data_IF_737168245231
#
_entry.id   IF_737168245231
#
_cell.length_a   1.000
_cell.length_b   1.000
_cell.length_c   1.000
_cell.angle_alpha   90.00
_cell.angle_beta   90.00
_cell.angle_gamma   90.00
#
_symmetry.space_group_name_H-M   'P 1'
#
loop_
_entity.id
_entity.type
_entity.pdbx_description
1 polymer ?
#
# COMPACT_ATOMS: atom_id res chain seq x y z
N UNK A 1 17.99 -5.09 -0.64
CA UNK A 1 16.93 -5.24 -1.64
C UNK A 1 16.58 -6.80 -0.83
N UNK A 2 17.67 -7.88 -0.88
CA UNK A 2 17.31 -9.12 -0.43
C UNK A 2 15.94 -9.17 1.22
N UNK A 3 16.72 -8.27 1.97
CA UNK A 3 15.87 -7.89 3.26
C UNK A 3 14.89 -7.33 3.06
N UNK A 4 14.24 -6.72 2.31
CA UNK A 4 13.36 -5.64 2.05
C UNK A 4 12.41 -6.70 1.59
N UNK A 5 12.43 -7.97 1.22
CA UNK A 5 11.51 -8.90 0.31
C UNK A 5 10.60 -9.48 1.29
N UNK A 6 12.11 -9.66 2.65
CA UNK A 6 10.95 -10.12 3.91
C UNK A 6 9.91 -9.63 4.04
N UNK A 7 9.64 -8.48 4.09
CA UNK A 7 8.56 -7.47 4.56
C UNK A 7 7.42 -7.27 3.21
N UNK A 8 8.07 -6.99 2.02
CA UNK A 8 7.02 -7.13 0.97
C UNK A 8 6.05 -8.12 0.52
N UNK A 9 6.76 -9.53 0.60
CA UNK A 9 6.00 -10.50 0.53
C UNK A 9 4.88 -10.53 1.26
N UNK A 10 4.97 -11.05 2.55
CA UNK A 10 3.11 -10.78 3.35
C UNK A 10 2.09 -9.72 2.78
N UNK A 11 2.87 -8.61 2.61
CA UNK A 11 2.44 -7.42 2.46
C UNK A 11 1.44 -7.22 1.29
N UNK A 12 2.12 -8.08 0.10
CA UNK A 12 1.31 -8.00 -1.00
C UNK A 12 0.47 -9.25 -1.40
N UNK A 13 0.53 -10.03 -0.42
CA UNK A 13 -0.35 -11.26 -0.54
C UNK A 13 0.74 -12.53 -1.20
N UNK A 14 0.40 -13.39 -1.02
CA UNK A 14 0.80 -15.31 -1.52
C UNK A 14 -0.15 -15.99 -1.86
N UNK A 15 0.18 -17.02 -2.67
CA UNK A 15 -1.16 -18.18 -2.90
C UNK A 15 -2.29 -18.71 -1.65
N UNK A 16 -1.57 -18.28 -0.31
CA UNK A 16 -2.78 -18.87 0.49
C UNK A 16 -3.50 -17.19 1.42
N UNK A 17 -2.82 -16.05 0.79
CA UNK A 17 -3.73 -14.81 1.58
C UNK A 17 -4.08 -13.80 0.68
N UNK A 18 -5.04 -13.24 0.63
CA UNK A 18 -5.42 -11.74 -0.13
C UNK A 18 -4.32 -10.93 -0.75
N UNK A 19 -4.34 -10.26 -1.93
CA UNK A 19 -3.29 -9.54 -2.36
C UNK A 19 -4.34 -8.11 -2.97
N UNK A 20 -3.47 -7.25 -3.18
CA UNK A 20 -4.03 -5.71 -3.76
C UNK A 20 -4.42 -6.11 -5.10
N UNK A 21 -6.41 -5.65 -5.06
CA UNK A 21 -7.13 -5.99 -6.11
C UNK A 21 -6.20 -5.09 -7.19
N UNK A 22 -6.19 -5.52 -8.56
CA UNK A 22 -5.34 -5.59 -9.79
C UNK A 22 -4.42 -4.92 -9.99
N UNK A 23 -3.23 -5.38 -8.72
CA UNK A 23 -1.59 -4.83 -8.59
C UNK A 23 -0.68 -6.30 -8.67
N UNK A 24 -0.38 -6.54 -9.16
CA UNK A 24 0.46 -7.72 -9.60
C UNK A 24 1.56 -7.67 -8.41
N UNK A 25 2.40 -8.42 -7.61
CA UNK A 25 3.74 -8.71 -7.16
C UNK A 25 4.83 -7.96 -7.77
N UNK A 26 4.67 -7.83 -9.22
CA UNK A 26 5.87 -7.23 -10.56
C UNK A 26 5.50 -5.90 -10.14
N UNK A 27 4.25 -4.98 -10.06
CA UNK A 27 4.48 -3.62 -10.10
C UNK A 27 4.76 -3.36 -8.57
N UNK A 28 4.52 -3.88 -7.49
CA UNK A 28 4.68 -3.55 -5.94
C UNK A 28 6.44 -3.77 -5.83
N UNK A 29 6.73 -4.98 -6.75
CA UNK A 29 8.19 -5.13 -6.57
C UNK A 29 9.24 -4.07 -7.33
N UNK A 30 8.52 -3.30 -8.47
CA UNK A 30 9.47 -2.63 -9.50
C UNK A 30 9.25 -0.99 -8.11
N UNK A 31 7.91 -0.87 -7.82
CA UNK A 31 8.13 0.56 -6.71
C UNK A 31 8.75 0.51 -5.82
N UNK A 32 8.89 -0.87 -4.93
CA UNK A 32 9.61 -1.43 -3.52
C UNK A 32 11.42 -0.94 -4.27
N UNK A 33 11.92 -1.38 -5.98
CA UNK A 33 13.20 -1.92 -6.16
C UNK A 33 13.69 -0.15 -6.65
N UNK A 34 13.17 0.83 -6.87
CA UNK A 34 13.09 1.88 -7.85
C UNK A 34 12.96 3.49 -6.18
N UNK A 35 12.67 2.92 -5.05
CA UNK A 35 12.60 3.83 -3.88
C UNK A 35 13.30 3.79 -3.26
N UNK A 36 14.52 3.55 -2.46
CA UNK A 36 15.35 3.53 -1.86
C UNK A 36 14.64 3.54 -0.05
N UNK A 37 13.83 4.74 0.09
CA UNK A 37 12.88 4.89 1.10
C UNK A 37 11.89 4.05 1.55
N UNK A 38 11.16 3.45 0.46
CA UNK A 38 10.07 1.71 0.78
C UNK A 38 10.84 0.87 0.90
N UNK A 39 12.50 0.77 0.52
CA UNK A 39 13.67 -0.30 0.91
C UNK A 39 13.68 -0.14 2.26
N UNK A 40 13.54 0.40 2.91
CA UNK A 40 14.23 0.66 4.23
C UNK A 40 13.08 0.48 5.07
N UNK A 41 11.82 0.77 4.56
CA UNK A 41 10.29 0.80 5.15
C UNK A 41 10.11 -0.57 5.13
N UNK A 42 9.90 -1.23 4.16
CA UNK A 42 10.23 -2.81 4.03
C UNK A 42 11.30 -3.65 4.69
N UNK A 43 12.22 -3.13 5.31
CA UNK A 43 13.25 -3.46 5.52
C UNK A 43 12.73 -3.71 7.18
N UNK A 44 12.49 -2.94 7.71
CA UNK A 44 11.92 -2.34 9.10
C UNK A 44 10.50 -3.33 9.45
N UNK A 45 9.58 -3.49 8.45
CA UNK A 45 8.41 -4.16 8.71
C UNK A 45 8.95 -5.82 8.69
N UNK A 46 9.92 -6.13 8.17
CA UNK A 46 10.21 -7.44 7.93
C UNK A 46 11.21 -7.87 8.70
N UNK A 47 11.27 -7.13 10.39
CA UNK A 47 12.59 -7.30 11.40
C UNK A 47 11.53 -7.19 12.76
N UNK A 48 10.19 -7.03 12.70
CA UNK A 48 9.46 -7.17 13.63
C UNK A 48 7.82 -7.04 13.42
N UNK A 49 7.12 -7.60 14.27
CA UNK A 49 5.89 -7.45 14.27
C UNK A 49 5.32 -6.72 15.01
N UNK A 50 5.88 -5.98 15.52
CA UNK A 50 5.15 -4.30 16.05
C UNK A 50 5.53 -3.46 15.12
N UNK A 51 4.15 -2.94 14.69
CA UNK A 51 4.27 -1.66 14.04
C UNK A 51 4.09 -0.28 14.07
N UNK A 52 4.86 0.59 14.26
CA UNK A 52 4.98 2.12 14.41
C UNK A 52 3.43 2.27 13.79
N UNK A 53 2.72 3.54 14.03
CA UNK A 53 2.13 4.46 13.32
C UNK A 53 3.04 5.17 12.39
N UNK A 54 4.15 5.61 12.62
CA UNK A 54 4.83 6.43 11.61
C UNK A 54 5.41 5.54 10.43
N UNK A 55 5.56 3.99 10.44
CA UNK A 55 5.38 2.61 9.44
C UNK A 55 4.33 2.79 8.96
N UNK A 56 3.63 2.29 9.66
CA UNK A 56 2.01 2.70 9.45
C UNK A 56 1.71 3.12 8.02
N UNK A 57 1.96 4.25 8.48
CA UNK A 57 1.69 5.49 7.29
C UNK A 57 2.29 5.62 6.23
N UNK A 58 3.60 5.11 6.09
CA UNK A 58 4.62 4.78 5.37
C UNK A 58 4.44 3.89 4.48
N UNK A 59 3.59 2.75 5.14
CA UNK A 59 2.87 1.69 4.01
C UNK A 59 1.88 1.94 3.63
N UNK A 60 1.11 3.12 4.11
CA UNK A 60 -0.04 3.70 3.34
C UNK A 60 0.54 4.56 1.88
N UNK A 61 1.24 5.05 2.17
CA UNK A 61 2.23 5.99 1.06
C UNK A 61 2.04 4.85 -0.18
N UNK A 62 3.02 4.16 0.61
CA UNK A 62 3.23 3.13 -0.60
C UNK A 62 2.15 2.39 -1.46
N UNK A 63 0.75 1.96 -0.90
CA UNK A 63 -0.24 1.92 -1.69
C UNK A 63 -0.79 2.77 -1.97
N UNK A 64 -0.65 4.00 -1.69
CA UNK A 64 -1.28 4.91 -2.53
C UNK A 64 -0.45 5.03 -4.09
N UNK A 65 1.04 4.99 -3.74
CA UNK A 65 1.35 5.12 -5.54
C UNK A 65 1.67 3.90 -5.79
N UNK A 66 1.42 2.50 -5.72
CA UNK A 66 1.03 1.02 -6.07
C UNK A 66 -0.41 1.95 -7.38
N UNK A 67 -1.08 2.27 -6.52
CA UNK A 67 -2.36 2.72 -6.81
C UNK A 67 -2.51 3.96 -7.82
N UNK A 68 -1.38 4.42 -7.75
CA UNK A 68 -1.55 6.12 -9.09
C UNK A 68 -1.52 7.18 -8.37
N UNK A 69 -2.24 7.09 -7.26
CA UNK A 69 -2.49 8.16 -6.34
C UNK A 69 -1.00 8.88 -5.79
N UNK A 70 -0.52 9.17 -5.93
CA UNK A 70 1.39 10.02 -5.93
C UNK A 70 0.79 10.78 -5.04
N UNK A 71 -0.03 11.96 -4.90
CA UNK A 71 -0.97 13.13 -3.69
C UNK A 71 -1.66 12.46 -2.99
N UNK A 72 -2.22 11.71 -2.79
CA UNK A 72 -3.30 10.93 -1.67
C UNK A 72 -2.27 10.90 -0.23
N UNK A 73 -2.62 11.45 0.88
CA UNK A 73 -1.84 11.12 2.01
C UNK A 73 -2.20 9.91 2.57
N UNK A 74 -3.08 8.90 2.42
CA UNK A 74 -3.92 8.22 2.98
C UNK A 74 -4.47 6.80 2.37
N UNK A 75 -4.60 5.33 2.57
CA UNK A 75 -5.29 4.96 1.74
C UNK A 75 -7.00 5.28 1.25
N UNK A 76 -7.73 6.28 2.33
CA UNK A 76 -9.20 6.31 2.51
C UNK A 76 -8.99 7.06 1.28
N UNK A 77 -8.14 8.76 1.29
CA UNK A 77 -8.01 9.37 0.38
C UNK A 77 -7.67 9.00 -1.32
N UNK A 78 -7.01 7.75 -1.13
CA UNK A 78 -6.38 7.04 -2.54
C UNK A 78 -8.23 6.61 -2.94
N UNK A 79 -8.98 5.87 -1.89
CA UNK A 79 -9.74 5.13 -2.21
C UNK A 79 -10.64 6.14 -2.68
N UNK A 80 -11.02 7.38 -2.19
CA UNK A 80 -12.28 8.48 -2.86
C UNK A 80 -11.87 9.05 -3.96
N UNK A 81 -10.20 9.17 -4.18
CA UNK A 81 -9.92 10.24 -5.32
C UNK A 81 -10.39 8.69 -6.60
N UNK A 82 -9.87 7.82 -6.48
CA UNK A 82 -10.38 6.60 -7.66
C UNK A 82 -12.09 6.55 -7.39
N UNK A 83 -12.61 6.29 -6.71
CA UNK A 83 -14.16 6.68 -7.11
C UNK A 83 -14.35 7.73 -7.66
N UNK A 84 -14.23 8.57 -7.09
CA UNK A 84 -14.53 9.95 -8.14
C UNK A 84 -14.15 9.86 -9.64
N UNK A 85 -13.05 9.51 -9.79
CA UNK A 85 -12.94 8.91 -11.20
C UNK A 85 -13.30 8.05 -11.39
N UNK A 86 -14.22 7.03 -11.11
CA UNK A 86 -15.12 5.82 -12.16
C UNK A 86 -16.08 6.09 -12.32
N UNK A 87 -16.44 7.51 -12.25
CA UNK A 87 -17.92 7.95 -12.42
C UNK A 87 -19.06 7.31 -11.38
N UNK A 88 -18.80 7.17 -9.91
CA UNK A 88 -19.63 6.32 -9.37
C UNK A 88 -20.25 7.44 -8.47
N UNK A 89 -21.89 7.13 -7.89
CA UNK A 89 -22.62 8.07 -7.35
C UNK A 89 -21.98 7.76 -5.66
N UNK A 90 -21.91 8.74 -5.21
CA UNK A 90 -21.14 9.13 -3.76
C UNK A 90 -21.89 8.03 -2.53
N UNK A 91 -23.76 8.20 -2.46
CA UNK A 91 -24.16 7.10 -1.78
C UNK A 91 -23.26 5.82 -1.94
N UNK A 92 -22.53 5.27 -3.20
CA UNK A 92 -22.30 3.87 -3.36
C UNK A 92 -20.85 4.05 -2.77
N UNK A 93 -20.11 4.63 -1.66
CA UNK A 93 -18.98 5.17 -0.97
C UNK A 93 -19.22 3.84 -0.16
N UNK A 94 -17.96 2.59 -0.15
CA UNK A 94 -18.08 1.80 0.79
C UNK A 94 -17.41 2.63 2.24
N UNK A 95 -17.51 1.86 3.55
CA UNK A 95 -16.95 2.41 4.33
C UNK A 95 -16.00 2.92 4.78
N UNK A 96 -15.68 4.10 5.59
CA UNK A 96 -14.23 4.56 5.99
C UNK A 96 -13.90 4.48 7.54
N UNK A 97 -12.63 4.10 7.49
CA UNK A 97 -12.48 4.32 9.08
C UNK A 97 -13.11 5.63 9.44
N UNK A 98 -13.98 5.33 10.75
CA UNK A 98 -14.18 6.98 11.54
C UNK A 98 -12.99 6.93 12.22
N UNK A 99 -12.41 8.67 12.34
CA UNK A 99 -11.62 9.18 12.83
C UNK A 99 -11.94 9.28 14.68
#
# INVERSE_FOLDING_TARGET
MATSLIGLHPFTGCDSCSGFFGKGKIKAFKLLKNNDHYKTIFNELGESFNVSDSLLSSLDKFVCHLYGQESAEDVDEARYNMFRLGTHAEESLPPKKMR
#
